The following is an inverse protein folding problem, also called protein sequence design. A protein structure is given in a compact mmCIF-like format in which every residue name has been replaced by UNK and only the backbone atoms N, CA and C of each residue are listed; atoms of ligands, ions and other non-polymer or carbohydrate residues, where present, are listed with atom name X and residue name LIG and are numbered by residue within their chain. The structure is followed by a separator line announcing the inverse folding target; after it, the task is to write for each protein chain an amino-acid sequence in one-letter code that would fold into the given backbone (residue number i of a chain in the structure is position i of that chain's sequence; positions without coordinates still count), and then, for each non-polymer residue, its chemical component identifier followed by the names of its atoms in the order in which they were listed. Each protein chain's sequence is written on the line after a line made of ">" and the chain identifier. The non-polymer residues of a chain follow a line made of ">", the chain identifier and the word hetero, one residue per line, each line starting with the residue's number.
data_IF_926225847957
#
_entry.id   IF_926225847957
#
_cell.length_a   1.000
_cell.length_b   1.000
_cell.length_c   1.000
_cell.angle_alpha   90.00
_cell.angle_beta   90.00
_cell.angle_gamma   90.00
#
_symmetry.space_group_name_H-M   'P 1'
#
loop_
_entity.id
_entity.type
_entity.pdbx_description
1 polymer ?
#
# COMPACT_ATOMS: atom_id res chain seq x y z
N UNK A 1 6.94 12.20 -1.57
CA UNK A 1 6.10 14.06 -1.06
C UNK A 1 6.35 15.71 -1.46
N UNK A 2 6.45 15.51 -2.97
CA UNK A 2 7.12 17.20 -3.43
C UNK A 2 6.29 17.73 -3.62
N UNK A 3 5.68 19.22 -2.99
CA UNK A 3 4.47 19.88 -3.20
C UNK A 3 5.16 20.46 -4.68
N UNK A 4 6.23 20.42 -5.22
CA UNK A 4 5.73 20.73 -6.55
C UNK A 4 5.32 20.04 -7.59
N UNK A 5 4.74 18.77 -7.15
CA UNK A 5 4.40 17.36 -8.32
C UNK A 5 3.13 17.17 -7.20
N UNK A 6 2.87 16.90 -6.12
CA UNK A 6 2.07 16.33 -5.42
C UNK A 6 1.12 17.97 -4.97
N UNK A 7 0.09 18.08 -4.89
CA UNK A 7 -1.32 18.67 -4.27
C UNK A 7 -1.76 17.82 -2.90
N UNK A 8 -0.89 18.93 -1.53
CA UNK A 8 -1.33 18.77 -0.68
C UNK A 8 -0.35 17.10 -0.30
N UNK A 9 0.78 16.83 -0.41
CA UNK A 9 1.55 16.06 -0.60
C UNK A 9 1.54 15.19 0.75
N UNK A 10 1.11 15.95 1.78
CA UNK A 10 1.52 15.18 3.17
C UNK A 10 -0.19 14.04 3.34
N UNK A 11 -0.90 14.37 2.64
CA UNK A 11 -2.42 14.14 2.87
C UNK A 11 -2.37 12.82 2.19
N UNK A 12 -2.64 11.88 2.75
CA UNK A 12 -3.21 10.59 2.08
C UNK A 12 -4.70 10.27 1.85
N UNK A 13 -4.60 10.72 0.62
CA UNK A 13 -5.68 10.54 -0.52
C UNK A 13 -5.52 9.62 -1.38
N UNK A 14 -6.83 9.19 -1.33
CA UNK A 14 -7.16 7.71 -2.22
C UNK A 14 -7.93 8.05 -3.91
N UNK A 15 -8.51 9.14 -3.81
CA UNK A 15 -9.10 10.24 -4.91
C UNK A 15 -8.16 11.18 -5.72
N UNK A 16 -6.56 10.66 -5.68
CA UNK A 16 -5.76 11.51 -6.81
C UNK A 16 -6.39 10.96 -7.92
N UNK A 17 -6.22 11.88 -8.75
CA UNK A 17 -6.41 11.68 -10.53
C UNK A 17 -5.08 11.56 -11.06
N UNK A 18 -4.34 12.29 -11.08
CA UNK A 18 -2.59 12.06 -11.15
C UNK A 18 -1.70 11.77 -10.15
N UNK A 19 -1.07 10.67 -10.63
CA UNK A 19 -0.19 10.15 -9.10
C UNK A 19 1.09 10.03 -9.97
N UNK A 20 2.12 10.83 -10.17
CA UNK A 20 3.20 10.38 -10.85
C UNK A 20 4.15 9.79 -9.97
N UNK A 21 3.89 8.65 -9.49
CA UNK A 21 4.86 8.36 -8.35
C UNK A 21 5.87 7.29 -8.90
N UNK A 22 7.11 7.59 -8.51
CA UNK A 22 8.10 6.71 -8.82
C UNK A 22 8.68 5.38 -7.91
N UNK A 23 7.75 5.22 -7.66
CA UNK A 23 7.69 3.36 -6.88
C UNK A 23 7.99 2.81 -7.27
N UNK A 24 7.96 2.80 -8.58
CA UNK A 24 8.24 2.06 -9.78
C UNK A 24 9.66 2.45 -10.75
N UNK A 25 10.07 3.10 -10.66
CA UNK A 25 10.64 3.72 -10.77
C UNK A 25 10.16 4.63 -12.41
N UNK A 26 11.10 5.24 -13.31
CA UNK A 26 11.11 5.92 -14.42
C UNK A 26 12.25 5.42 -15.74
N UNK A 27 11.19 5.86 -16.69
CA UNK A 27 12.55 5.98 -18.25
C UNK A 27 12.21 4.47 -18.57
N UNK A 28 13.64 4.34 -18.76
CA UNK A 28 14.43 2.58 -19.46
C UNK A 28 14.75 1.98 -18.33
N UNK A 29 14.16 2.80 -17.20
CA UNK A 29 14.80 2.00 -16.01
C UNK A 29 13.22 1.63 -14.85
N UNK A 30 12.00 1.48 -15.83
CA UNK A 30 10.81 1.01 -15.22
C UNK A 30 10.82 -0.02 -14.64
N UNK A 31 10.37 -0.75 -13.66
CA UNK A 31 10.00 -1.72 -13.04
C UNK A 31 9.28 -2.69 -14.17
N UNK A 32 10.31 -3.81 -14.70
CA UNK A 32 9.27 -4.76 -15.52
C UNK A 32 8.21 -5.52 -15.04
N UNK A 33 8.21 -5.69 -13.59
CA UNK A 33 7.30 -6.07 -12.74
C UNK A 33 5.99 -5.03 -12.20
N UNK A 34 5.39 -3.99 -12.45
CA UNK A 34 5.23 -3.41 -12.07
C UNK A 34 3.24 -3.62 -12.41
N UNK A 35 3.29 -4.11 -13.44
CA UNK A 35 1.98 -4.53 -13.84
C UNK A 35 1.44 -5.62 -13.07
N UNK A 36 2.24 -6.57 -12.50
CA UNK A 36 1.95 -7.91 -12.25
C UNK A 36 2.16 -7.42 -10.57
N UNK A 37 2.87 -6.60 -10.09
CA UNK A 37 2.70 -6.22 -8.45
C UNK A 37 1.47 -5.26 -8.15
N UNK A 38 0.98 -4.40 -9.40
CA UNK A 38 -0.32 -4.03 -9.28
C UNK A 38 -1.65 -4.82 -8.82
N UNK A 39 -1.57 -5.74 -9.68
CA UNK A 39 -3.05 -7.00 -10.14
C UNK A 39 -2.66 -7.83 -8.69
N UNK A 40 -2.01 -8.20 -8.25
CA UNK A 40 -1.11 -8.43 -6.82
C UNK A 40 -1.69 -8.21 -5.98
N UNK A 41 -1.41 -7.06 -5.41
CA UNK A 41 -1.84 -5.80 -4.43
C UNK A 41 -3.18 -5.62 -4.59
N UNK A 42 -4.11 -5.43 -5.71
CA UNK A 42 -5.22 -5.02 -5.93
C UNK A 42 -6.36 -6.43 -5.52
N UNK A 43 -5.66 -7.82 -6.09
CA UNK A 43 -6.58 -8.87 -5.35
C UNK A 43 -6.12 -9.16 -3.95
N UNK A 44 -4.92 -9.21 -3.37
CA UNK A 44 -4.61 -9.50 -2.08
C UNK A 44 -5.20 -8.27 -1.03
N UNK A 45 -5.14 -6.96 -1.48
CA UNK A 45 -6.08 -5.83 -0.64
C UNK A 45 -7.45 -6.27 -0.75
N UNK A 46 -8.01 -6.63 -2.01
CA UNK A 46 -9.58 -6.70 -1.85
C UNK A 46 -9.99 -8.21 -1.49
N UNK A 47 -9.12 -9.25 -1.47
CA UNK A 47 -9.50 -10.57 -0.68
C UNK A 47 -9.56 -10.19 0.39
N UNK A 48 -8.38 -9.66 1.54
CA UNK A 48 -8.32 -9.54 2.92
C UNK A 48 -9.39 -8.48 3.39
N UNK A 49 -9.97 -7.20 2.57
CA UNK A 49 -11.06 -6.60 3.25
C UNK A 49 -12.59 -7.57 2.80
N UNK A 50 -12.35 -8.42 1.81
CA UNK A 50 -13.67 -9.37 1.85
C UNK A 50 -13.90 -9.96 2.55
N UNK A 51 -12.81 -10.57 2.99
CA UNK A 51 -12.85 -11.91 4.18
C UNK A 51 -12.78 -10.97 5.32
N UNK A 52 -12.28 -10.00 5.73
CA UNK A 52 -12.09 -9.55 7.38
C UNK A 52 -13.01 -7.84 7.11
N UNK A 53 -13.80 -8.14 6.89
CA UNK A 53 -14.07 -6.44 7.11
C UNK A 53 -14.19 -5.42 8.04
N UNK A 54 -13.94 -5.77 9.15
CA UNK A 54 -13.58 -5.10 10.39
C UNK A 54 -12.36 -4.91 10.57
N UNK A 55 -11.19 -5.48 9.76
CA UNK A 55 -9.80 -6.08 10.04
C UNK A 55 -9.33 -4.65 10.19
N UNK A 56 -8.47 -4.21 11.88
CA UNK A 56 -7.78 -2.97 12.79
C UNK A 56 -6.32 -3.43 12.24
N UNK A 57 -5.49 -1.91 12.11
CA UNK A 57 -4.30 -2.14 12.55
C UNK A 57 -4.09 -1.98 14.03
N UNK A 58 -3.70 -3.00 14.60
CA UNK A 58 -3.11 -3.45 16.15
C UNK A 58 -1.71 -2.22 16.18
N UNK A 59 -1.96 -2.33 17.69
CA UNK A 59 -0.25 -1.37 18.54
C UNK A 59 0.39 -2.28 18.34
N UNK A 60 1.76 -1.68 18.56
CA UNK A 60 3.07 -2.46 18.48
C UNK A 60 4.02 -2.27 17.27
N UNK A 61 3.00 -1.27 16.22
CA UNK A 61 3.96 -1.61 14.66
C UNK A 61 4.99 -1.13 14.42
N UNK A 62 6.16 -1.85 14.09
CA UNK A 62 7.87 -1.35 14.06
C UNK A 62 8.37 -1.32 12.87
N UNK A 63 8.62 -0.19 12.31
CA UNK A 63 9.18 0.55 11.38
C UNK A 63 10.38 -0.39 10.82
N UNK A 64 10.97 -0.73 9.57
CA UNK A 64 12.13 -0.79 9.39
C UNK A 64 12.90 0.05 9.06
N UNK A 65 14.29 -0.14 9.55
CA UNK A 65 15.36 0.96 9.79
C UNK A 65 15.91 1.05 8.70
N UNK A 66 15.35 0.13 7.53
CA UNK A 66 15.94 0.57 6.48
C UNK A 66 16.05 1.70 5.24
N UNK A 67 16.63 2.16 5.14
CA UNK A 67 16.17 3.28 4.13
C UNK A 67 16.18 2.88 2.61
N UNK A 68 16.54 2.07 1.73
CA UNK A 68 15.94 1.77 0.80
C UNK A 68 14.26 0.94 0.62
N UNK A 69 14.36 0.33 1.79
CA UNK A 69 12.84 -0.41 1.72
C UNK A 69 12.26 -0.26 2.70
N UNK A 70 11.32 0.81 2.81
CA UNK A 70 10.82 1.74 3.93
C UNK A 70 9.58 1.31 4.25
N UNK A 71 9.48 -0.16 4.97
CA UNK A 71 8.08 -0.41 5.02
C UNK A 71 8.24 -1.23 6.74
N UNK A 72 7.18 -1.61 7.58
CA UNK A 72 7.09 -2.30 8.18
C UNK A 72 7.96 -3.68 8.91
N UNK A 73 8.59 -4.02 9.88
CA UNK A 73 8.98 -5.80 9.82
C UNK A 73 7.58 -6.45 10.87
N UNK A 74 7.17 -5.49 11.47
CA UNK A 74 5.91 -6.11 12.78
C UNK A 74 4.93 -5.02 12.09
N UNK A 75 3.43 -5.51 11.43
CA UNK A 75 2.26 -4.48 11.23
C UNK A 75 1.34 -5.68 11.84
N UNK A 76 1.15 -5.73 13.31
CA UNK A 76 -0.07 -6.53 13.97
C UNK A 76 -1.58 -5.91 13.56
N UNK A 77 -2.58 -7.00 13.23
CA UNK A 77 -3.63 -6.55 12.58
C UNK A 77 -4.89 -7.46 13.07
N UNK A 78 -5.60 -7.21 13.95
CA UNK A 78 -6.48 -7.35 14.64
C UNK A 78 -8.03 -7.62 13.46
N UNK A 79 -7.74 -9.11 12.92
CA UNK A 79 -8.66 -9.17 11.73
C UNK A 79 -10.34 -9.18 12.19
N UNK A 80 -10.47 -9.26 13.24
CA UNK A 80 -12.28 -9.50 13.31
C UNK A 80 -12.98 -10.50 13.05
N UNK A 81 -14.17 -10.92 12.71
CA UNK A 81 -15.08 -11.68 12.13
C UNK A 81 -14.49 -12.02 10.96
N UNK A 82 -14.47 -13.26 10.70
CA UNK A 82 -14.48 -13.73 9.16
C UNK A 82 -15.59 -13.54 8.40
N UNK A 83 -15.77 -13.26 7.23
CA UNK A 83 -16.86 -13.63 6.17
C UNK A 83 -16.43 -14.64 5.32
N UNK A 84 -17.97 -15.36 5.49
CA UNK A 84 -17.52 -16.42 4.27
C UNK A 84 -16.85 -15.92 2.90
N UNK A 85 -16.15 -17.09 2.09
CA UNK A 85 -15.78 -16.34 0.44
C UNK A 85 -17.16 -16.76 -0.05
N UNK A 86 -17.61 -15.81 -1.12
CA UNK A 86 -18.46 -16.03 -2.07
C UNK A 86 -17.94 -16.55 -3.04
#
# INVERSE_FOLDING_TARGET
>A
RDPAVFEQPDEFRLDRGDNPHLAFAGGVHVCAGNTIARIEGQIALASLFRRWPSLQVGEGMRRSPRVRFRGFEEMPLYLGVATKPR
#
